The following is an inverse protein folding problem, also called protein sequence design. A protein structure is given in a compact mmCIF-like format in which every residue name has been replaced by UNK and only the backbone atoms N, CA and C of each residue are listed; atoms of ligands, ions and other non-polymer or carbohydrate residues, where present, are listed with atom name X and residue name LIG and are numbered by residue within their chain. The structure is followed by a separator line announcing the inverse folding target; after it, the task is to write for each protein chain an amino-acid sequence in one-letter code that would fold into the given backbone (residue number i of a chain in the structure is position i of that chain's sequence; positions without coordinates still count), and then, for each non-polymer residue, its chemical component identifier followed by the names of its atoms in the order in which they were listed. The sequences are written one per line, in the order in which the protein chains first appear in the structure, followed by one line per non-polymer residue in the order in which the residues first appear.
data_IF_069363422790
#
_entry.id   IF_069363422790
#
_cell.length_a   1.000
_cell.length_b   1.000
_cell.length_c   1.000
_cell.angle_alpha   90.00
_cell.angle_beta   90.00
_cell.angle_gamma   90.00
#
_symmetry.space_group_name_H-M   'P 1'
#
loop_
_entity.id
_entity.type
_entity.pdbx_description
1 polymer ?
#
# COMPACT_ATOMS: atom_id res chain seq x y z
N UNK A 1 4.23 8.54 -70.49
CA UNK A 1 2.82 8.94 -70.16
C UNK A 1 2.16 8.47 -68.92
N UNK A 2 2.60 8.44 -67.78
CA UNK A 2 1.49 8.93 -66.81
C UNK A 2 0.36 8.47 -66.68
N UNK A 3 -0.10 8.22 -65.15
CA UNK A 3 -0.60 8.92 -64.37
C UNK A 3 -0.28 8.29 -63.51
N UNK A 4 0.08 9.10 -62.20
CA UNK A 4 -0.07 9.57 -60.65
C UNK A 4 -1.21 9.26 -60.05
N UNK A 5 -1.98 8.88 -58.99
CA UNK A 5 -2.54 9.46 -58.08
C UNK A 5 -2.99 8.67 -56.56
N UNK A 6 -2.06 9.12 -56.38
CA UNK A 6 -1.88 9.10 -54.51
C UNK A 6 -3.54 9.42 -53.71
N UNK A 7 -3.83 8.06 -53.30
CA UNK A 7 -5.21 8.71 -52.10
C UNK A 7 -4.60 7.46 -50.65
N UNK A 8 -4.67 8.76 -50.28
CA UNK A 8 -4.87 8.81 -48.76
C UNK A 8 -6.10 8.14 -48.11
N UNK A 9 -6.79 7.08 -47.50
CA UNK A 9 -7.18 7.22 -46.31
C UNK A 9 -6.61 6.30 -45.36
N UNK A 10 -6.71 6.92 -43.65
CA UNK A 10 -5.82 6.01 -42.81
C UNK A 10 -7.25 5.43 -42.17
N UNK A 11 -6.94 4.24 -42.24
CA UNK A 11 -8.00 3.38 -41.65
C UNK A 11 -8.16 2.71 -40.31
N UNK A 12 -8.77 3.97 -39.52
CA UNK A 12 -8.53 3.73 -37.84
C UNK A 12 -9.06 1.89 -37.71
N UNK A 13 -7.66 1.75 -36.75
CA UNK A 13 -8.01 -0.02 -36.09
C UNK A 13 -8.61 0.54 -34.99
N UNK A 14 -9.37 0.57 -34.36
CA UNK A 14 -10.14 0.83 -33.41
C UNK A 14 -9.22 -0.78 -32.00
N UNK A 15 -8.24 -0.69 -31.53
CA UNK A 15 -8.33 -1.25 -30.10
C UNK A 15 -8.86 -0.68 -29.03
N UNK A 16 -10.47 -1.13 -29.10
CA UNK A 16 -10.74 -0.54 -27.29
C UNK A 16 -9.95 -1.70 -26.73
N UNK A 17 -8.82 -1.65 -26.26
CA UNK A 17 -8.53 -2.51 -25.30
C UNK A 17 -9.18 -1.93 -23.98
N UNK A 18 -10.51 -2.23 -23.63
CA UNK A 18 -10.88 -1.69 -22.28
C UNK A 18 -9.89 -3.36 -21.33
N UNK A 19 -9.08 -2.40 -20.80
CA UNK A 19 -8.63 -3.18 -19.87
C UNK A 19 -9.67 -3.60 -18.76
N UNK A 20 -10.51 -4.30 -18.50
CA UNK A 20 -11.16 -5.23 -17.63
C UNK A 20 -10.07 -5.17 -16.76
N UNK A 21 -9.88 -3.99 -15.43
CA UNK A 21 -9.30 -4.67 -14.57
C UNK A 21 -10.50 -5.27 -13.69
N UNK A 22 -10.71 -6.54 -13.75
CA UNK A 22 -11.45 -7.14 -12.69
C UNK A 22 -10.61 -7.29 -11.52
N UNK A 23 -10.56 -6.15 -10.65
CA UNK A 23 -10.41 -6.23 -9.28
C UNK A 23 -11.64 -7.08 -8.55
N UNK A 24 -10.97 -8.47 -8.88
CA UNK A 24 -12.11 -9.40 -7.51
C UNK A 24 -11.27 -9.38 -6.65
N UNK A 25 -11.96 -7.98 -6.26
CA UNK A 25 -11.67 -7.71 -4.55
C UNK A 25 -12.12 -8.70 -3.82
N UNK A 26 -11.35 -9.87 -3.52
CA UNK A 26 -12.25 -10.93 -2.83
C UNK A 26 -12.79 -10.91 -1.32
N UNK A 27 -13.24 -11.33 -0.79
CA UNK A 27 -13.87 -11.40 0.35
C UNK A 27 -12.86 -11.52 1.33
N UNK A 28 -11.70 -11.76 0.80
CA UNK A 28 -10.71 -12.24 1.89
C UNK A 28 -9.80 -11.09 2.05
N UNK A 29 -9.34 -10.15 0.96
CA UNK A 29 -8.82 -8.78 0.50
C UNK A 29 -9.64 -7.96 1.96
N UNK A 30 -11.01 -7.70 0.97
CA UNK A 30 -11.62 -6.81 2.27
C UNK A 30 -11.03 -7.21 3.87
N UNK A 31 -11.39 -8.80 4.55
CA UNK A 31 -10.96 -9.59 5.55
C UNK A 31 -9.92 -8.63 6.05
N UNK A 32 -8.60 -8.62 5.62
CA UNK A 32 -7.50 -8.19 5.68
C UNK A 32 -7.50 -6.84 5.65
N UNK A 33 -7.94 -6.03 4.90
CA UNK A 33 -7.86 -4.60 5.28
C UNK A 33 -8.77 -4.54 6.46
N UNK A 34 -9.75 -4.84 6.43
CA UNK A 34 -10.57 -4.69 8.17
C UNK A 34 -9.84 -4.61 9.23
N UNK A 35 -9.25 -5.76 9.05
CA UNK A 35 -8.26 -6.41 10.45
C UNK A 35 -7.25 -4.83 10.89
N UNK A 36 -6.13 -4.86 9.13
CA UNK A 36 -5.19 -3.85 9.62
C UNK A 36 -6.01 -2.77 9.67
N UNK A 37 -7.22 -2.22 9.26
CA UNK A 37 -8.17 -0.67 9.59
C UNK A 37 -7.66 -0.95 11.35
N UNK A 38 -8.50 -2.19 11.62
CA UNK A 38 -8.68 -2.16 13.52
C UNK A 38 -7.65 -2.06 14.37
N UNK A 39 -6.46 -2.75 13.54
CA UNK A 39 -5.24 -2.63 14.16
C UNK A 39 -4.52 -1.30 14.69
N UNK A 40 -4.94 -0.25 13.45
CA UNK A 40 -4.26 0.68 13.16
C UNK A 40 -4.92 1.89 14.19
N UNK A 41 -6.30 1.66 14.43
CA UNK A 41 -7.56 2.24 15.28
C UNK A 41 -7.12 1.93 16.51
N UNK A 42 -6.65 1.18 16.75
CA UNK A 42 -6.48 0.74 18.01
C UNK A 42 -5.18 1.11 18.79
N UNK A 43 -4.23 1.55 18.10
CA UNK A 43 -2.98 2.02 18.24
C UNK A 43 -3.43 4.15 19.33
N UNK A 44 -3.42 3.56 20.30
CA UNK A 44 -3.48 5.06 20.80
C UNK A 44 -2.59 6.43 20.26
N UNK A 45 -2.54 7.61 20.95
CA UNK A 45 -1.44 8.14 20.65
C UNK A 45 -0.72 8.05 21.56
N UNK A 46 1.03 8.26 21.44
CA UNK A 46 1.85 7.81 22.37
C UNK A 46 1.74 8.96 23.60
N UNK A 47 2.05 9.05 24.80
CA UNK A 47 1.62 9.57 25.53
C UNK A 47 2.88 9.00 26.63
N UNK A 48 3.35 9.87 27.98
CA UNK A 48 4.44 9.61 28.75
C UNK A 48 3.96 8.52 29.48
N UNK A 49 3.09 7.99 30.12
CA UNK A 49 1.96 6.94 30.66
C UNK A 49 1.76 5.85 29.69
N UNK A 50 1.80 5.90 28.42
CA UNK A 50 1.16 4.90 27.80
C UNK A 50 1.97 4.11 26.97
N UNK A 51 3.52 4.23 27.24
CA UNK A 51 4.33 3.93 26.35
C UNK A 51 4.54 2.18 26.28
N UNK A 52 4.53 1.10 27.41
CA UNK A 52 4.40 -0.09 27.30
C UNK A 52 3.39 -0.40 26.09
N UNK A 53 2.07 0.19 26.43
CA UNK A 53 0.51 -0.68 25.67
C UNK A 53 0.88 0.32 24.14
N UNK A 54 1.34 1.30 24.10
CA UNK A 54 1.38 1.55 22.69
C UNK A 54 2.31 0.99 22.09
N UNK A 55 3.39 0.40 22.21
CA UNK A 55 4.64 -0.18 22.00
C UNK A 55 4.04 -1.79 21.30
N UNK A 56 3.14 -1.81 22.46
CA UNK A 56 2.65 -3.63 22.54
C UNK A 56 1.89 -3.23 21.05
N UNK A 57 0.87 -2.28 20.98
CA UNK A 57 -0.04 -2.40 19.62
C UNK A 57 0.67 -1.87 18.65
N UNK A 58 1.64 -1.39 18.36
CA UNK A 58 2.89 -0.88 17.32
C UNK A 58 3.17 -2.57 17.05
N UNK A 59 4.54 -2.76 17.88
CA UNK A 59 4.65 -4.43 17.21
C UNK A 59 3.82 -5.45 16.67
N UNK A 60 2.35 -5.57 17.46
CA UNK A 60 1.02 -5.99 16.73
C UNK A 60 0.68 -5.59 15.11
N UNK A 61 1.03 -4.60 14.95
CA UNK A 61 0.40 -3.84 13.53
C UNK A 61 1.83 -4.28 12.73
N UNK A 62 2.89 -4.20 13.21
CA UNK A 62 3.88 -4.74 12.56
C UNK A 62 4.08 -6.14 11.82
N UNK A 63 3.81 -7.00 13.22
CA UNK A 63 3.52 -8.10 13.00
C UNK A 63 2.31 -8.45 11.51
N UNK A 64 1.19 -7.90 11.99
CA UNK A 64 0.43 -7.97 10.47
C UNK A 64 0.87 -7.69 9.52
N UNK A 65 1.94 -6.94 9.48
CA UNK A 65 2.69 -6.51 8.09
C UNK A 65 4.01 -7.23 7.68
N UNK A 66 4.45 -7.77 8.23
CA UNK A 66 5.28 -9.41 8.63
C UNK A 66 6.26 -8.07 8.46
N UNK A 67 6.83 -7.19 8.98
CA UNK A 67 8.08 -6.24 9.19
C UNK A 67 8.30 -5.99 10.55
N UNK A 68 8.01 -6.87 11.64
CA UNK A 68 8.71 -6.59 13.06
C UNK A 68 9.98 -7.20 13.24
N UNK A 69 10.23 -8.28 12.58
CA UNK A 69 11.71 -8.84 12.43
C UNK A 69 12.52 -7.54 11.38
N UNK A 70 12.07 -6.91 10.63
CA UNK A 70 13.07 -6.65 10.29
C UNK A 70 13.22 -4.80 10.29
N UNK A 71 12.19 -4.60 11.08
CA UNK A 71 12.13 -3.59 12.12
C UNK A 71 13.19 -3.31 13.71
N UNK A 72 13.02 -4.80 14.05
CA UNK A 72 14.02 -4.93 15.34
C UNK A 72 15.48 -5.52 15.19
N UNK A 73 15.74 -5.76 13.81
CA UNK A 73 17.20 -6.61 13.55
C UNK A 73 18.47 -5.54 12.90
N UNK A 74 17.29 -4.12 12.76
CA UNK A 74 18.38 -3.16 11.96
C UNK A 74 18.94 -3.11 10.71
N UNK A 75 18.30 -4.01 10.24
CA UNK A 75 18.90 -4.78 8.81
C UNK A 75 18.16 -3.87 7.92
N UNK A 76 18.51 -2.78 7.12
CA UNK A 76 17.75 -1.67 6.48
C UNK A 76 17.61 -1.75 5.18
N UNK A 77 18.23 -2.48 4.76
CA UNK A 77 18.49 -3.51 3.40
C UNK A 77 17.31 -4.23 2.91
N UNK A 78 16.74 -4.93 4.15
CA UNK A 78 15.51 -5.52 3.81
C UNK A 78 14.02 -5.10 4.02
N UNK A 79 13.98 -3.56 4.17
CA UNK A 79 12.64 -3.00 4.12
C UNK A 79 12.42 -1.94 2.92
N UNK A 80 11.80 -2.31 2.53
CA UNK A 80 11.33 -1.90 0.81
C UNK A 80 10.85 -0.33 0.88
N UNK A 81 11.25 0.56 0.40
CA UNK A 81 10.98 1.93 0.29
C UNK A 81 9.42 2.08 0.48
N UNK A 82 8.41 1.69 -0.21
CA UNK A 82 7.06 1.45 0.26
C UNK A 82 6.36 1.31 1.46
N UNK A 83 7.04 0.12 2.10
CA UNK A 83 7.05 -0.19 3.50
C UNK A 83 7.45 0.45 4.36
N UNK A 84 8.92 1.11 4.66
CA UNK A 84 8.73 1.52 5.06
C UNK A 84 8.75 3.21 5.81
N UNK A 85 8.05 3.94 3.84
CA UNK A 85 7.20 4.91 4.21
C UNK A 85 5.72 4.80 4.93
N UNK A 86 5.06 3.93 4.57
CA UNK A 86 3.87 3.02 5.18
C UNK A 86 3.68 3.15 6.84
N UNK A 87 4.52 2.36 7.13
CA UNK A 87 4.88 2.10 8.30
C UNK A 87 5.64 3.77 9.33
N UNK A 88 6.27 4.52 8.43
CA UNK A 88 6.36 6.15 9.29
C UNK A 88 5.50 6.91 9.22
N UNK A 89 4.28 6.75 7.98
CA UNK A 89 3.29 7.39 8.28
C UNK A 89 2.30 7.07 8.88
N UNK A 90 2.06 5.79 9.17
CA UNK A 90 1.35 5.71 10.50
C UNK A 90 2.11 6.43 12.04
N UNK A 91 3.44 5.53 12.10
CA UNK A 91 4.06 5.87 13.17
C UNK A 91 3.99 7.39 13.87
N UNK A 92 3.94 8.27 12.78
CA UNK A 92 3.52 9.70 12.88
C UNK A 92 2.73 9.96 13.25
N UNK A 93 1.49 9.05 12.53
CA UNK A 93 0.09 9.56 13.09
C UNK A 93 -0.26 9.49 14.63
N UNK A 94 0.64 8.99 15.35
CA UNK A 94 0.19 7.87 16.67
C UNK A 94 1.42 8.58 17.63
N UNK A 95 2.05 9.96 17.37
CA UNK A 95 2.56 10.77 18.40
C UNK A 95 1.58 12.03 18.64
N UNK A 96 1.96 12.13 20.16
CA UNK A 96 1.52 13.46 20.76
C UNK A 96 2.33 14.27 20.27
N UNK A 97 1.68 15.23 19.72
CA UNK A 97 2.26 16.51 18.79
C UNK A 97 3.47 17.69 19.90
#
# INVERSE_FOLDING_TARGET
MTDNLETNKSKTLTTNQTSTIKTTDSSMDKINAMILKTAIEAIPLLTQDNYTMWNNRVLNFLELQKLKDTFLQEDEDKLSTDDELHARTILTSKLDP
#
